data_IF_403969690539
#
_entry.id   IF_403969690539
#
_cell.length_a   1.000
_cell.length_b   1.000
_cell.length_c   1.000
_cell.angle_alpha   90.00
_cell.angle_beta   90.00
_cell.angle_gamma   90.00
#
_symmetry.space_group_name_H-M   'P 1'
#
loop_
_entity.id
_entity.type
_entity.pdbx_description
1 polymer ?
#
# COMPACT_ATOMS: atom_id res chain seq x y z
N UNK A 1 5.15 -17.83 -13.23
CA UNK A 1 6.65 -17.10 -12.27
C UNK A 1 5.56 -15.91 -11.35
N UNK A 2 4.49 -16.07 -11.40
CA UNK A 2 4.12 -15.25 -10.13
C UNK A 2 3.83 -15.62 -8.61
N UNK A 3 3.88 -17.12 -8.02
CA UNK A 3 4.25 -17.70 -7.22
C UNK A 3 5.35 -17.33 -6.68
N UNK A 4 6.53 -17.72 -7.86
CA UNK A 4 7.96 -17.64 -7.06
C UNK A 4 8.00 -15.95 -6.81
N UNK A 5 7.44 -14.95 -7.45
CA UNK A 5 7.91 -13.66 -7.08
C UNK A 5 7.09 -13.43 -5.53
N UNK A 6 6.01 -14.09 -5.33
CA UNK A 6 5.49 -14.10 -4.16
C UNK A 6 6.16 -14.87 -2.77
N UNK A 7 6.84 -15.81 -2.96
CA UNK A 7 7.96 -16.87 -2.39
C UNK A 7 8.88 -15.52 -1.97
N UNK A 8 9.48 -15.01 -3.19
CA UNK A 8 10.68 -14.08 -2.96
C UNK A 8 10.28 -12.66 -1.57
N UNK A 9 9.01 -12.43 -2.13
CA UNK A 9 8.80 -11.28 -1.43
C UNK A 9 8.31 -11.84 0.28
N UNK A 10 7.62 -13.37 0.72
CA UNK A 10 7.56 -13.36 2.26
C UNK A 10 8.99 -14.06 2.75
N UNK A 11 10.09 -14.22 1.81
CA UNK A 11 11.46 -14.92 2.48
C UNK A 11 12.11 -13.36 2.87
N UNK A 12 11.45 -12.22 2.37
CA UNK A 12 12.29 -10.88 2.14
C UNK A 12 11.36 -9.87 3.60
N UNK A 13 10.19 -9.93 3.25
CA UNK A 13 9.32 -8.69 3.93
C UNK A 13 8.85 -9.67 5.55
N UNK A 14 9.29 -8.21 6.49
CA UNK A 14 9.85 -8.82 7.90
C UNK A 14 8.39 -9.11 8.58
N UNK A 15 7.03 -8.50 7.83
CA UNK A 15 5.69 -8.98 8.07
C UNK A 15 5.07 -9.41 7.25
N UNK A 16 4.13 -9.87 7.25
CA UNK A 16 2.62 -10.07 6.44
C UNK A 16 2.09 -8.72 6.19
N UNK A 17 1.64 -8.59 4.71
CA UNK A 17 1.34 -7.42 3.95
C UNK A 17 0.29 -7.08 4.25
N UNK A 18 -0.82 -7.89 5.03
CA UNK A 18 -2.00 -7.41 5.25
C UNK A 18 -3.19 -7.35 4.11
N UNK A 19 -3.83 -6.36 4.28
CA UNK A 19 -4.66 -5.91 3.24
C UNK A 19 -3.74 -5.12 2.08
N UNK A 20 -2.22 -5.10 1.97
CA UNK A 20 -1.13 -4.28 0.61
C UNK A 20 -1.00 -4.79 -0.31
N UNK A 21 -1.57 -4.64 -1.65
CA UNK A 21 -1.38 -5.22 -2.44
C UNK A 21 -3.00 -6.62 -2.78
N UNK A 22 -3.63 -6.53 -1.65
CA UNK A 22 -4.96 -7.45 -2.00
C UNK A 22 -5.98 -6.44 -2.82
N UNK A 23 -7.37 -6.86 -2.30
CA UNK A 23 -8.58 -6.01 -3.40
C UNK A 23 -9.07 -5.23 -2.53
N UNK A 24 -9.67 -4.49 -2.74
CA UNK A 24 -10.81 -3.45 -1.82
C UNK A 24 -11.94 -3.32 -3.02
N UNK A 25 -13.49 -3.35 -2.56
CA UNK A 25 -14.14 -3.52 -3.37
C UNK A 25 -15.62 -4.20 -3.06
N UNK A 26 -17.05 -4.57 -4.07
CA UNK A 26 -17.62 -4.95 -3.84
C UNK A 26 -18.80 -5.78 -4.62
N UNK A 27 -19.30 -7.02 -4.25
CA UNK A 27 -19.82 -8.21 -4.43
C UNK A 27 -21.65 -7.37 -4.61
N UNK A 28 -21.72 -7.34 -5.27
CA UNK A 28 -23.76 -7.00 -5.03
C UNK A 28 -24.51 -8.37 -5.30
N UNK A 29 -25.87 -8.17 -4.82
CA UNK A 29 -27.00 -9.29 -5.23
C UNK A 29 -27.07 -9.82 -6.60
N UNK A 30 -26.87 -9.04 -7.69
CA UNK A 30 -26.94 -8.91 -9.23
C UNK A 30 -25.99 -9.80 -9.55
N UNK A 31 -24.96 -9.35 -9.29
CA UNK A 31 -23.46 -10.55 -9.16
C UNK A 31 -22.43 -9.67 -9.98
N UNK A 32 -22.83 -8.01 -9.61
CA UNK A 32 -21.85 -7.30 -10.12
C UNK A 32 -20.26 -7.17 -9.17
N UNK A 33 -19.27 -7.31 -9.41
CA UNK A 33 -18.13 -6.94 -8.99
C UNK A 33 -17.19 -5.96 -9.25
N UNK A 34 -16.86 -5.16 -8.26
CA UNK A 34 -15.62 -4.20 -8.71
C UNK A 34 -15.33 -4.39 -7.54
N UNK A 35 -13.35 -3.85 -7.90
CA UNK A 35 -12.51 -3.96 -6.98
C UNK A 35 -11.04 -3.22 -7.25
N UNK A 36 -10.91 -2.49 -6.74
CA UNK A 36 -9.40 -1.95 -6.37
C UNK A 36 -8.37 -2.54 -5.92
N UNK A 37 -7.15 -2.17 -6.31
CA UNK A 37 -5.76 -2.83 -5.53
C UNK A 37 -5.79 -2.24 -4.22
N UNK A 38 -5.36 -2.53 -3.23
CA UNK A 38 -5.25 -2.25 -2.08
C UNK A 38 -3.85 -1.83 -2.16
N UNK A 39 -3.28 -0.32 -2.28
CA UNK A 39 -2.44 0.54 -2.66
C UNK A 39 -2.80 2.24 -2.41
N UNK A 40 -1.92 3.02 -2.09
CA UNK A 40 -1.87 4.05 -1.69
C UNK A 40 -3.21 4.00 -0.50
N UNK A 41 -3.64 3.23 0.54
CA UNK A 41 -4.30 2.75 1.44
C UNK A 41 -3.55 3.43 2.78
N UNK A 42 -4.52 3.96 3.16
CA UNK A 42 -4.00 3.83 5.16
C UNK A 42 -4.96 2.93 5.74
N UNK A 43 -4.02 2.27 7.11
CA UNK A 43 -5.11 1.28 7.54
C UNK A 43 -4.49 2.06 8.90
N UNK A 44 -5.38 2.67 9.97
CA UNK A 44 -5.61 3.28 11.07
C UNK A 44 -6.11 2.12 12.00
N UNK A 45 -4.76 1.47 13.24
CA UNK A 45 -5.72 0.69 14.32
C UNK A 45 -4.85 1.32 15.81
N UNK A 46 -5.61 1.22 16.44
CA UNK A 46 -5.10 1.85 17.75
C UNK A 46 -4.57 3.20 17.77
N UNK A 47 -4.67 4.05 17.03
CA UNK A 47 -4.30 5.16 16.73
C UNK A 47 -3.09 5.22 16.13
N UNK A 48 -2.29 4.00 15.45
CA UNK A 48 -1.47 4.56 14.32
C UNK A 48 -1.71 4.00 12.95
N UNK A 49 -1.42 4.92 12.18
CA UNK A 49 -1.54 5.00 11.17
C UNK A 49 -0.28 4.44 9.92
N UNK A 50 -1.14 3.19 9.61
CA UNK A 50 0.15 2.25 9.28
C UNK A 50 -0.09 2.73 7.56
N UNK A 51 0.75 2.81 6.60
CA UNK A 51 1.00 3.40 5.20
C UNK A 51 2.69 1.96 4.73
N UNK A 52 2.10 1.35 3.98
CA UNK A 52 2.86 0.55 2.63
C UNK A 52 2.75 0.86 1.37
N UNK A 53 3.82 1.03 0.99
CA UNK A 53 4.21 1.56 -0.09
C UNK A 53 5.61 0.39 -1.12
N UNK A 54 6.11 0.26 -2.55
CA UNK A 54 6.84 -0.29 -3.04
C UNK A 54 6.95 -0.48 -4.64
N UNK A 55 8.06 -1.09 -4.94
CA UNK A 55 7.75 -0.95 -6.55
C UNK A 55 8.13 -2.71 -7.46
N UNK A 56 8.55 -2.43 -8.43
CA UNK A 56 8.34 -3.28 -9.46
C UNK A 56 9.95 -3.18 -9.58
N UNK A 57 10.71 -4.16 -9.65
CA UNK A 57 12.57 -4.84 -9.35
C UNK A 57 12.59 -4.92 -10.60
N UNK A 58 13.16 -5.19 -11.63
CA UNK A 58 13.87 -5.57 -12.84
C UNK A 58 15.22 -6.00 -12.83
N UNK A 59 15.73 -6.42 -13.53
CA UNK A 59 17.71 -6.74 -13.96
C UNK A 59 18.42 -5.14 -13.70
N UNK A 60 17.85 -4.25 -13.81
CA UNK A 60 18.57 -2.95 -14.40
C UNK A 60 18.13 -2.01 -13.10
N UNK A 61 17.84 -2.60 -12.05
CA UNK A 61 16.62 -1.64 -11.07
C UNK A 61 18.26 -1.25 -10.16
N UNK A 62 18.48 0.02 -9.80
CA UNK A 62 18.98 1.06 -9.13
C UNK A 62 18.11 0.73 -7.60
N UNK A 63 18.94 -0.15 -6.32
CA UNK A 63 18.29 0.16 -5.32
C UNK A 63 17.98 1.27 -4.49
N UNK A 64 18.46 2.51 -4.70
CA UNK A 64 18.53 3.55 -4.05
C UNK A 64 17.48 4.37 -4.67
N UNK A 65 17.12 4.26 -6.16
CA UNK A 65 16.12 4.69 -6.98
C UNK A 65 14.68 3.93 -6.36
N UNK A 66 15.03 2.45 -6.19
CA UNK A 66 13.58 2.27 -6.18
C UNK A 66 13.25 2.55 -4.76
N UNK A 67 14.16 2.68 -3.64
CA UNK A 67 14.01 2.89 -2.54
C UNK A 67 13.47 4.60 -2.23
N UNK A 68 14.06 5.50 -2.92
CA UNK A 68 13.55 6.46 -3.00
C UNK A 68 11.79 6.86 -3.82
N UNK A 69 11.61 6.12 -4.60
CA UNK A 69 10.00 5.56 -5.32
C UNK A 69 9.13 5.09 -4.53
N UNK A 70 9.45 4.28 -3.70
CA UNK A 70 8.47 3.95 -3.08
C UNK A 70 8.12 4.55 -1.49
N UNK A 71 9.38 5.75 -1.13
CA UNK A 71 9.16 6.61 -0.16
C UNK A 71 8.62 7.87 -0.87
N UNK A 72 8.56 8.13 -2.03
CA UNK A 72 7.90 9.18 -2.53
C UNK A 72 6.23 8.54 -2.84
N UNK A 73 5.99 7.40 -3.36
CA UNK A 73 5.00 6.91 -2.97
C UNK A 73 3.99 7.00 -2.03
N UNK A 74 4.69 6.57 -0.65
CA UNK A 74 3.84 6.67 0.88
C UNK A 74 3.39 8.22 0.77
N UNK A 75 4.49 8.98 0.41
CA UNK A 75 5.10 10.53 1.40
C UNK A 75 3.36 11.16 0.69
N UNK A 76 3.20 10.78 -0.31
CA UNK A 76 1.88 11.69 -0.82
C UNK A 76 0.56 10.87 0.21
N UNK A 77 0.33 9.64 0.96
CA UNK A 77 -0.49 9.74 1.50
C UNK A 77 -0.36 10.03 2.84
N UNK A 78 0.77 10.30 3.50
CA UNK A 78 1.46 10.33 4.58
C UNK A 78 0.79 12.26 4.59
N UNK A 79 1.63 13.11 3.77
CA UNK A 79 1.18 14.15 3.52
C UNK A 79 -0.30 14.55 3.59
N UNK A 80 -1.27 13.31 3.27
CA UNK A 80 -2.48 13.94 3.38
C UNK A 80 -3.13 13.80 4.60
N UNK A 81 -2.79 12.07 5.56
CA UNK A 81 -3.32 12.63 6.71
C UNK A 81 -2.43 13.38 7.50
N UNK A 82 -0.89 14.09 7.33
CA UNK A 82 -0.73 15.70 7.97
C UNK A 82 -1.61 16.95 7.78
N UNK A 83 -1.76 16.74 7.06
CA UNK A 83 -3.40 17.88 6.21
C UNK A 83 -4.31 17.68 7.02
N UNK A 84 -4.97 16.57 7.46
CA UNK A 84 -6.15 16.16 7.82
C UNK A 84 -6.35 16.35 9.27
N UNK A 85 -5.19 15.87 9.62
CA UNK A 85 -4.82 16.21 11.38
C UNK A 85 -4.38 17.59 11.35
N UNK A 86 -4.48 18.56 11.12
CA UNK A 86 -4.34 19.96 11.26
C UNK A 86 -5.38 20.94 11.04
N UNK A 87 -6.58 20.50 10.62
CA UNK A 87 -8.06 20.94 10.37
C UNK A 87 -8.69 20.83 11.81
N UNK A 88 -8.91 21.66 12.40
CA UNK A 88 -9.50 21.67 13.17
C UNK A 88 -10.64 21.74 13.68
N UNK A 89 -11.70 21.92 12.28
CA UNK A 89 -12.55 22.10 11.97
C UNK A 89 -13.42 20.80 11.67
N UNK A 90 -12.32 19.46 11.06
CA UNK A 90 -12.78 17.87 10.74
C UNK A 90 -13.71 17.52 11.69
N UNK A 91 -14.56 16.87 11.65
CA UNK A 91 -15.40 16.02 12.69
C UNK A 91 -14.51 15.00 13.58
#
# INVERSE_FOLDING_TARGET
PKVRAMQIIDELEPVKRGGYGGAIGYLSYTGDLDTCIHIRTVVVKDGVAHVQAGGGTVADARPDYEFDESEAKARAVLRAVELASRQPDWP
#
